data_IF_355099308012
#
_entry.id   IF_355099308012
#
_cell.length_a   1.000
_cell.length_b   1.000
_cell.length_c   1.000
_cell.angle_alpha   90.00
_cell.angle_beta   90.00
_cell.angle_gamma   90.00
#
_symmetry.space_group_name_H-M   'P 1'
#
loop_
_entity.id
_entity.type
_entity.pdbx_description
1 polymer ?
#
# COMPACT_ATOMS: atom_id res chain seq x y z
N UNK A 1 6.48 -14.73 -17.92
CA UNK A 1 6.32 -13.66 -16.35
C UNK A 1 7.69 -13.50 -16.06
N UNK A 2 7.96 -12.38 -15.27
CA UNK A 2 9.45 -13.00 -14.65
C UNK A 2 9.11 -13.30 -13.20
N UNK A 3 9.43 -14.25 -13.11
CA UNK A 3 9.36 -14.79 -11.14
C UNK A 3 9.43 -14.00 -10.58
N UNK A 4 10.57 -13.16 -10.86
CA UNK A 4 11.14 -11.88 -9.61
C UNK A 4 10.55 -11.03 -9.57
N UNK A 5 9.35 -11.00 -10.50
CA UNK A 5 8.00 -9.83 -10.54
C UNK A 5 7.13 -10.01 -9.98
N UNK A 6 6.83 -11.32 -10.06
CA UNK A 6 5.79 -11.95 -9.84
C UNK A 6 5.43 -11.92 -8.14
N UNK A 7 7.05 -12.31 -7.74
CA UNK A 7 7.33 -12.57 -6.11
C UNK A 7 7.00 -10.59 -5.36
N UNK A 8 7.78 -10.25 -6.27
CA UNK A 8 7.95 -8.29 -6.25
C UNK A 8 6.03 -7.89 -5.99
N UNK A 9 5.21 -8.03 -7.09
CA UNK A 9 4.03 -7.93 -6.88
C UNK A 9 3.20 -8.47 -5.63
N UNK A 10 3.47 -10.23 -5.53
CA UNK A 10 2.79 -10.41 -4.37
C UNK A 10 3.21 -9.67 -2.70
N UNK A 11 4.26 -9.28 -2.18
CA UNK A 11 4.59 -7.94 -1.41
C UNK A 11 4.29 -7.19 -1.39
N UNK A 12 4.14 -6.26 -2.46
CA UNK A 12 3.77 -5.12 -2.63
C UNK A 12 2.54 -4.09 -1.77
N UNK A 13 1.34 -5.50 -1.42
CA UNK A 13 0.34 -5.27 -0.31
C UNK A 13 1.09 -4.91 0.39
N UNK A 14 1.70 -5.67 1.12
CA UNK A 14 2.65 -5.70 2.56
C UNK A 14 3.76 -4.65 2.81
N UNK A 15 4.17 -4.49 1.76
CA UNK A 15 5.17 -2.88 1.71
C UNK A 15 4.05 -1.71 2.21
N UNK A 16 2.61 -1.85 1.32
CA UNK A 16 2.06 -1.07 1.78
C UNK A 16 1.01 -0.75 3.15
N UNK A 17 1.17 -2.14 3.75
CA UNK A 17 0.58 -1.88 5.22
C UNK A 17 1.79 -1.36 6.09
N UNK A 18 2.70 -1.92 5.75
CA UNK A 18 4.34 -1.71 6.86
C UNK A 18 4.73 -0.02 6.30
N UNK A 19 4.52 0.77 5.27
CA UNK A 19 4.92 2.26 5.06
C UNK A 19 3.49 2.64 5.98
N UNK A 20 2.22 2.26 6.06
CA UNK A 20 0.98 3.20 6.70
C UNK A 20 0.95 3.03 8.18
N UNK A 21 1.29 1.81 8.79
CA UNK A 21 1.79 1.54 9.94
C UNK A 21 3.22 2.57 10.66
N UNK A 22 4.06 3.10 10.17
CA UNK A 22 5.35 3.25 9.89
C UNK A 22 4.50 4.75 10.22
N UNK A 23 4.04 5.29 8.97
CA UNK A 23 2.96 6.42 8.96
C UNK A 23 2.32 7.21 10.08
N UNK A 24 1.73 5.80 10.70
CA UNK A 24 0.83 6.27 11.60
C UNK A 24 1.54 6.35 13.11
N UNK A 25 3.21 5.46 13.30
CA UNK A 25 3.86 6.13 14.19
C UNK A 25 4.30 7.20 14.34
N UNK A 26 4.70 8.00 12.83
CA UNK A 26 5.58 8.81 13.03
C UNK A 26 4.76 9.80 13.02
N UNK A 27 3.44 9.88 12.59
CA UNK A 27 2.29 11.17 12.70
C UNK A 27 1.92 11.52 14.36
N UNK A 28 0.98 10.04 14.68
CA UNK A 28 0.87 10.19 16.11
C UNK A 28 1.67 10.18 17.25
N UNK A 29 3.05 9.27 17.15
CA UNK A 29 3.76 9.44 18.51
C UNK A 29 5.08 10.20 18.57
N UNK A 30 5.69 10.82 16.84
CA UNK A 30 6.56 11.28 17.31
C UNK A 30 6.43 13.09 16.79
N UNK A 31 5.68 13.29 15.89
CA UNK A 31 5.05 14.51 14.94
C UNK A 31 4.18 14.94 16.17
N UNK A 32 3.22 14.30 16.69
CA UNK A 32 2.05 14.86 17.63
C UNK A 32 1.53 15.90 16.72
N UNK A 33 1.08 15.09 15.15
CA UNK A 33 0.18 15.98 14.12
C UNK A 33 -1.01 16.52 14.36
N UNK A 34 -1.06 18.05 14.52
CA UNK A 34 -2.08 18.81 14.68
C UNK A 34 -2.73 19.14 13.65
N UNK A 35 -4.18 18.63 13.64
CA UNK A 35 -4.98 18.67 12.04
C UNK A 35 -6.40 17.68 12.74
N UNK A 36 -7.24 17.25 12.28
CA UNK A 36 -8.16 16.48 11.76
C UNK A 36 -7.57 15.13 11.42
N UNK A 37 -8.23 14.37 12.75
CA UNK A 37 -7.54 13.15 12.78
C UNK A 37 -8.11 11.91 11.60
N UNK A 38 -9.31 12.49 10.90
CA UNK A 38 -9.40 11.77 10.06
C UNK A 38 -8.94 11.55 8.88
N UNK A 39 -8.03 12.88 8.46
CA UNK A 39 -7.59 13.29 7.42
C UNK A 39 -6.28 12.94 7.60
N UNK A 40 -5.79 12.59 8.81
CA UNK A 40 -4.36 11.89 8.77
C UNK A 40 -4.67 10.27 8.70
N UNK A 41 -5.33 9.62 9.12
CA UNK A 41 -5.45 8.77 8.77
C UNK A 41 -5.58 8.14 7.73
N UNK A 42 -6.18 8.90 6.97
CA UNK A 42 -6.86 8.76 5.12
C UNK A 42 -5.10 9.02 4.63
N UNK A 43 -4.61 10.08 5.03
CA UNK A 43 -3.01 10.25 4.34
C UNK A 43 -1.98 8.60 4.63
N UNK A 44 -2.28 8.00 6.02
CA UNK A 44 -1.92 6.99 6.10
C UNK A 44 -2.14 5.76 5.57
N UNK A 45 -3.07 5.90 5.03
CA UNK A 45 -3.55 4.60 4.17
C UNK A 45 -3.70 4.97 3.11
N UNK A 46 -3.14 6.31 2.07
CA UNK A 46 -2.70 6.02 1.11
C UNK A 46 -1.56 4.57 0.33
N UNK A 47 -1.01 4.65 0.88
CA UNK A 47 0.22 3.48 0.45
C UNK A 47 -0.63 2.04 0.81
N UNK A 48 -1.32 1.73 1.10
CA UNK A 48 -2.01 0.65 1.49
C UNK A 48 -2.84 0.73 0.39
N UNK A 49 -3.94 1.43 -0.07
CA UNK A 49 -4.45 1.84 -1.32
C UNK A 49 -4.01 1.61 -2.59
N UNK A 50 -3.06 2.59 -2.91
CA UNK A 50 -1.91 2.44 -3.98
C UNK A 50 -0.99 0.69 -4.42
N UNK A 51 -0.81 0.51 -3.02
CA UNK A 51 -0.13 -0.89 -3.44
C UNK A 51 -0.97 -2.03 -3.45
N UNK A 52 -2.18 -1.68 -2.86
CA UNK A 52 -3.67 -2.91 -3.42
C UNK A 52 -3.71 -2.93 -4.49
N UNK A 53 -3.75 -1.78 -5.29
CA UNK A 53 -4.61 -1.27 -6.69
C UNK A 53 -3.63 -1.88 -7.13
N UNK A 54 -2.54 -1.65 -7.02
CA UNK A 54 -1.50 -2.00 -8.16
C UNK A 54 -1.48 -3.57 -8.11
N UNK A 55 -1.77 -4.18 -7.34
CA UNK A 55 -1.19 -5.90 -7.40
C UNK A 55 -2.63 -6.13 -7.78
N UNK A 56 -4.03 -5.67 -7.51
CA UNK A 56 -5.03 -6.07 -8.59
C UNK A 56 -4.91 -5.62 -9.64
N UNK A 57 -4.99 -5.01 -9.89
CA UNK A 57 -4.55 -4.22 -11.75
C UNK A 57 -3.59 -5.45 -11.86
N UNK A 58 -2.63 -5.35 -11.69
CA UNK A 58 -1.62 -6.79 -12.29
C UNK A 58 -1.97 -8.11 -12.63
N UNK A 59 -2.86 -8.58 -11.15
CA UNK A 59 -3.14 -9.77 -11.02
C UNK A 59 -4.74 -9.73 -11.88
N UNK A 60 -5.36 -8.59 -12.46
CA UNK A 60 -6.56 -8.67 -13.47
C UNK A 60 -6.05 -9.09 -14.89
N UNK A 61 -4.71 -8.19 -15.09
CA UNK A 61 -4.41 -7.93 -16.37
C UNK A 61 -3.72 -9.53 -16.82
N UNK A 62 -2.70 -10.35 -15.29
CA UNK A 62 -2.34 -11.84 -15.81
C UNK A 62 -3.38 -12.52 -15.93
N UNK A 63 -4.41 -12.17 -15.23
CA UNK A 63 -5.92 -13.37 -15.57
C UNK A 63 -6.66 -12.76 -16.97
N UNK A 64 -6.51 -11.94 -17.44
CA UNK A 64 -7.03 -11.53 -18.73
C UNK A 64 -5.72 -11.56 -20.01
N UNK A 65 -4.26 -11.82 -19.59
CA UNK A 65 -3.80 -11.88 -20.81
C UNK A 65 -3.35 -13.80 -20.96
N UNK A 66 -4.00 -14.51 -19.95
CA UNK A 66 -3.30 -16.02 -19.92
C UNK A 66 -5.17 -16.74 -20.37
N UNK A 67 -6.19 -15.94 -20.90
CA UNK A 67 -7.26 -16.35 -21.32
C UNK A 67 -6.67 -16.55 -22.63
#
# INVERSE_FOLDING_TARGET
>A
MNENLEKYIKILPILGIMISVFLIILFFFIWHAEGDFYVIILYCLIPVFVNTSLYLLYTFMNRFFKQ
#
